data_IF_395074484648
#
_entry.id   IF_395074484648
#
_cell.length_a   1.000
_cell.length_b   1.000
_cell.length_c   1.000
_cell.angle_alpha   90.00
_cell.angle_beta   90.00
_cell.angle_gamma   90.00
#
_symmetry.space_group_name_H-M   'P 1'
#
loop_
_entity.id
_entity.type
_entity.pdbx_description
1 polymer ?
#
# COMPACT_ATOMS: atom_id res chain seq x y z
N UNK A 1 -17.85 5.79 -7.65
CA UNK A 1 -16.47 5.98 -7.36
C UNK A 1 -15.79 4.34 -7.47
N UNK A 2 -14.93 4.17 -9.07
CA UNK A 2 -14.38 2.83 -9.04
C UNK A 2 -13.59 2.12 -8.00
N UNK A 3 -13.87 0.80 -7.98
CA UNK A 3 -13.30 0.09 -6.62
C UNK A 3 -12.02 -0.11 -6.03
N UNK A 4 -11.02 0.95 -7.09
CA UNK A 4 -9.55 1.08 -6.70
C UNK A 4 -9.47 2.01 -5.73
N UNK A 5 -10.38 3.40 -5.90
CA UNK A 5 -10.30 4.33 -5.47
C UNK A 5 -11.36 4.13 -3.84
N UNK A 6 -12.18 3.12 -3.68
CA UNK A 6 -12.53 2.40 -1.99
C UNK A 6 -11.41 1.98 -1.89
N UNK A 7 -10.32 0.80 -2.04
CA UNK A 7 -9.77 0.03 -1.68
C UNK A 7 -8.79 1.15 -1.51
N UNK A 8 -7.70 2.06 -1.87
CA UNK A 8 -7.43 2.99 -1.78
C UNK A 8 -7.52 3.49 -0.43
N UNK A 9 -8.47 3.81 -0.07
CA UNK A 9 -9.22 5.40 1.28
C UNK A 9 -8.67 3.66 2.24
N UNK A 10 -9.51 2.32 1.65
CA UNK A 10 -9.85 1.60 2.78
C UNK A 10 -8.18 1.08 3.48
N UNK A 11 -7.45 0.49 2.23
CA UNK A 11 -5.86 0.12 2.63
C UNK A 11 -4.91 0.99 3.11
N UNK A 12 -5.13 2.51 3.13
CA UNK A 12 -4.67 3.55 3.91
C UNK A 12 -4.94 3.54 5.35
N UNK A 13 -6.57 3.64 5.73
CA UNK A 13 -7.15 3.33 6.82
C UNK A 13 -6.32 2.09 7.74
N UNK A 14 -6.27 0.92 7.14
CA UNK A 14 -5.81 0.04 7.76
C UNK A 14 -4.17 0.07 7.87
N UNK A 15 -3.54 0.20 6.78
CA UNK A 15 -2.43 0.52 7.05
C UNK A 15 -1.62 1.41 8.29
N UNK A 16 -2.58 2.81 8.38
CA UNK A 16 -1.96 3.61 9.41
C UNK A 16 -1.88 3.42 10.48
N UNK A 17 -3.29 2.43 10.66
CA UNK A 17 -3.85 1.63 12.16
C UNK A 17 -2.94 0.61 12.24
N UNK A 18 -2.95 -0.58 12.01
CA UNK A 18 -2.67 -2.09 12.16
C UNK A 18 -0.89 -1.80 11.95
N UNK A 19 -0.31 -1.16 10.98
CA UNK A 19 1.15 -0.96 10.69
C UNK A 19 2.29 -0.38 11.59
N UNK A 20 2.95 -0.98 13.01
CA UNK A 20 3.84 -0.59 13.52
C UNK A 20 4.98 0.14 12.90
N UNK A 21 5.21 1.19 13.30
CA UNK A 21 6.03 2.26 12.45
C UNK A 21 7.70 1.22 12.46
N UNK A 22 7.98 0.28 13.21
CA UNK A 22 8.85 -0.85 13.12
C UNK A 22 9.47 -1.59 12.00
N UNK A 23 10.46 -1.60 11.20
CA UNK A 23 10.63 -2.19 10.12
C UNK A 23 9.92 -1.72 9.02
N UNK A 24 9.91 -0.49 8.83
CA UNK A 24 9.24 0.50 7.70
C UNK A 24 9.74 -0.19 5.99
N UNK A 25 11.18 -0.34 5.98
CA UNK A 25 11.54 -0.45 4.77
C UNK A 25 11.30 -1.86 4.08
N UNK A 26 10.67 -2.83 4.94
CA UNK A 26 10.46 -4.52 4.73
C UNK A 26 8.70 -4.46 4.16
N UNK A 27 8.10 -3.48 5.20
CA UNK A 27 6.63 -3.73 5.30
C UNK A 27 6.86 -2.96 3.50
N UNK A 28 7.28 -1.94 3.74
CA UNK A 28 6.83 -0.72 2.00
C UNK A 28 7.17 -2.06 1.05
N UNK A 29 8.45 -2.98 0.86
CA UNK A 29 9.19 -3.79 -0.01
C UNK A 29 7.97 -4.51 -0.02
N UNK A 30 7.00 -5.21 1.19
CA UNK A 30 6.26 -6.39 0.58
C UNK A 30 5.18 -5.80 0.17
N UNK A 31 4.52 -4.87 0.26
CA UNK A 31 3.48 -3.24 -0.19
C UNK A 31 3.79 -3.50 -1.52
N UNK A 32 4.80 -3.05 -2.27
CA UNK A 32 5.49 -2.89 -3.64
C UNK A 32 5.32 -4.26 -4.24
N UNK A 33 5.93 -5.00 -3.78
CA UNK A 33 6.08 -6.70 -4.25
C UNK A 33 4.23 -7.00 -4.35
N UNK A 34 3.35 -6.82 -3.77
CA UNK A 34 1.81 -6.63 -3.52
C UNK A 34 1.32 -5.86 -4.76
N UNK A 35 1.31 -5.21 -4.76
CA UNK A 35 1.28 -4.19 -5.59
C UNK A 35 1.90 -4.34 -7.40
N UNK A 36 3.27 -4.78 -7.38
CA UNK A 36 3.56 -5.53 -8.50
C UNK A 36 2.79 -6.61 -9.07
N UNK A 37 2.50 -7.88 -7.74
CA UNK A 37 1.54 -8.91 -8.08
C UNK A 37 0.19 -8.74 -8.83
N UNK A 38 -0.41 -7.55 -8.14
CA UNK A 38 -1.71 -7.50 -8.28
C UNK A 38 -1.92 -7.08 -9.83
N UNK A 39 -0.68 -5.71 -10.48
CA UNK A 39 -0.57 -5.56 -11.42
C UNK A 39 -0.68 -6.15 -12.43
N UNK A 40 0.65 -7.22 -12.22
CA UNK A 40 0.57 -8.44 -13.36
C UNK A 40 -0.56 -9.07 -13.34
N UNK A 41 -1.30 -9.53 -12.14
CA UNK A 41 -2.41 -9.56 -12.74
C UNK A 41 -3.58 -9.65 -13.33
N UNK A 42 -3.55 -8.25 -13.67
CA UNK A 42 -4.53 -7.42 -14.38
C UNK A 42 -4.29 -8.18 -16.03
N UNK A 43 -2.95 -8.51 -16.18
CA UNK A 43 -2.50 -8.49 -17.93
C UNK A 43 -3.41 -10.28 -17.87
N UNK A 44 -3.68 -11.16 -16.44
CA UNK A 44 -4.34 -12.24 -17.00
C UNK A 44 -5.89 -12.42 -16.54
N UNK A 45 -6.08 -11.09 -16.32
CA UNK A 45 -7.96 -11.06 -16.03
C UNK A 45 -8.90 -11.15 -17.16
N UNK A 46 -9.08 -12.62 -17.41
CA UNK A 46 -10.35 -12.76 -18.71
C UNK A 46 -11.71 -12.49 -18.61
N UNK A 47 -12.27 -11.64 -16.93
CA UNK A 47 -13.12 -11.10 -17.07
C UNK A 47 -13.53 -10.16 -16.02
N UNK A 48 -14.48 -9.17 -16.47
CA UNK A 48 -14.84 -7.84 -15.63
C UNK A 48 -14.61 -7.91 -14.35
N UNK A 49 -14.98 -9.13 -13.40
CA UNK A 49 -15.12 -9.78 -11.80
C UNK A 49 -13.75 -9.88 -11.25
N UNK A 50 -12.76 -10.53 -12.56
CA UNK A 50 -11.34 -10.80 -12.08
C UNK A 50 -10.46 -9.17 -12.22
N UNK A 51 -10.97 -8.70 -13.37
CA UNK A 51 -10.23 -7.37 -13.36
C UNK A 51 -10.53 -6.80 -11.67
N UNK A 52 -11.83 -6.03 -11.46
CA UNK A 52 -11.94 -5.52 -10.40
C UNK A 52 -11.20 -6.29 -9.31
N UNK A 53 -11.45 -7.39 -8.67
CA UNK A 53 -10.77 -7.92 -8.06
C UNK A 53 -9.07 -7.87 -7.42
N UNK A 54 -8.28 -7.89 -8.95
CA UNK A 54 -7.09 -7.17 -9.04
C UNK A 54 -6.49 -5.46 -9.17
N UNK A 55 -7.62 -4.62 -9.36
CA UNK A 55 -7.72 -3.10 -9.63
C UNK A 55 -8.05 -3.53 -7.48
N UNK A 56 -8.90 -3.19 -7.01
CA UNK A 56 -9.19 -3.48 -5.75
C UNK A 56 -8.06 -4.47 -4.40
N UNK A 57 -7.34 -5.18 -4.81
CA UNK A 57 -6.11 -5.38 -4.42
C UNK A 57 -5.10 -4.26 -4.90
N UNK A 58 -4.90 -4.23 -5.91
CA UNK A 58 -3.65 -3.11 -6.02
C UNK A 58 -3.82 -1.54 -5.38
N UNK A 59 -5.25 -1.11 -5.21
CA UNK A 59 -5.91 0.12 -4.30
C UNK A 59 -5.63 -0.05 -3.36
N UNK A 60 -5.79 -1.46 -2.81
CA UNK A 60 -5.73 -1.55 -1.14
C UNK A 60 -4.06 -1.36 -0.68
N UNK A 61 -3.13 -1.95 -1.53
CA UNK A 61 -1.41 -1.65 -1.41
C UNK A 61 -1.35 -0.40 -1.88
N UNK A 62 -1.75 0.50 -2.43
CA UNK A 62 -1.44 1.85 -3.38
C UNK A 62 -2.00 2.49 -1.68
N UNK A 63 -2.92 2.38 -1.50
CA UNK A 63 -3.79 3.00 0.08
C UNK A 63 -2.56 2.59 0.96
N UNK A 64 -1.99 1.48 1.26
CA UNK A 64 -0.63 1.00 2.12
C UNK A 64 0.35 1.74 1.82
N UNK A 65 1.06 1.75 0.93
CA UNK A 65 1.97 2.81 0.15
C UNK A 65 1.85 4.29 0.56
N UNK A 66 0.62 4.89 0.27
CA UNK A 66 0.01 5.96 1.20
C UNK A 66 0.43 6.43 2.43
N UNK A 67 -0.24 5.88 3.19
CA UNK A 67 0.22 5.53 4.45
C UNK A 67 1.53 5.88 4.64
N UNK A 68 2.64 4.46 4.52
CA UNK A 68 3.91 4.31 4.56
C UNK A 68 4.30 5.55 4.24
N UNK A 69 4.28 6.24 3.17
CA UNK A 69 5.02 7.08 2.81
C UNK A 69 4.63 8.67 3.73
N UNK A 70 3.42 8.99 4.21
CA UNK A 70 2.65 9.67 4.93
C UNK A 70 3.49 9.35 6.35
N UNK A 71 3.74 8.61 7.07
CA UNK A 71 4.24 8.27 8.62
C UNK A 71 5.76 8.57 8.05
N UNK A 72 6.39 8.46 6.77
CA UNK A 72 7.70 8.48 6.62
C UNK A 72 8.33 9.66 6.30
N UNK A 73 7.41 10.61 6.02
CA UNK A 73 7.30 12.35 5.69
C UNK A 73 7.08 12.88 6.98
N UNK A 74 6.38 12.23 8.31
CA UNK A 74 5.92 12.78 9.55
C UNK A 74 7.22 12.68 9.53
N UNK A 75 7.94 11.29 10.34
CA UNK A 75 9.06 11.56 10.96
C UNK A 75 10.04 11.92 10.60
N UNK A 76 9.97 11.69 9.18
CA UNK A 76 11.64 12.77 8.84
C UNK A 76 11.31 14.22 9.16
N UNK A 77 10.37 14.72 9.34
CA UNK A 77 10.66 16.61 10.00
C UNK A 77 10.84 16.55 11.29
N UNK A 78 10.81 15.28 12.29
CA UNK A 78 11.50 15.29 13.48
C UNK A 78 13.01 14.18 13.44
N UNK A 79 14.05 15.07 13.34
CA UNK A 79 15.33 15.03 13.03
C UNK A 79 16.45 13.97 13.67
N UNK A 80 15.47 13.46 14.51
CA UNK A 80 16.63 12.36 15.68
C UNK A 80 16.90 10.95 15.29
N UNK A 81 15.91 10.57 14.43
CA UNK A 81 16.13 8.99 13.87
C UNK A 81 15.82 8.52 12.81
N UNK A 82 16.58 8.76 11.45
CA UNK A 82 16.36 8.44 10.36
C UNK A 82 17.63 7.03 10.30
N UNK A 83 18.35 7.37 11.33
CA UNK A 83 19.26 5.56 11.56
C UNK A 83 18.96 4.81 12.76
N UNK A 84 18.11 4.00 12.33
CA UNK A 84 18.14 3.17 13.30
C UNK A 84 19.50 2.56 14.04
N UNK A 85 19.33 2.96 15.57
CA UNK A 85 19.67 2.04 16.30
C UNK A 85 19.04 0.40 16.78
#
# INVERSE_FOLDING_TARGET
ATAEMIAIAIGSAIVAMLLSARNMRWKSAALLLLLALANVWTAYAAGANTLMAARALAGLAEGGLVAVATELIARSRRAERIGGF
#
